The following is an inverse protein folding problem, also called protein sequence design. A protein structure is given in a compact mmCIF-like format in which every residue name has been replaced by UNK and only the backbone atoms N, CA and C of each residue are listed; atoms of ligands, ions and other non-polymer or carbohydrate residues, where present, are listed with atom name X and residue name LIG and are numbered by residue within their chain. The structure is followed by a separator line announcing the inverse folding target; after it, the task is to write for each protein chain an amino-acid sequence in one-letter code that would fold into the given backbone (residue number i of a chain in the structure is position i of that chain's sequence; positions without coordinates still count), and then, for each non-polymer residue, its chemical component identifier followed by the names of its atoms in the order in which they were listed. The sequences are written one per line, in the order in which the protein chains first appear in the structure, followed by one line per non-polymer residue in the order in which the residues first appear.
data_IF_193136964340
#
_entry.id   IF_193136964340
#
_cell.length_a   1.000
_cell.length_b   1.000
_cell.length_c   1.000
_cell.angle_alpha   90.00
_cell.angle_beta   90.00
_cell.angle_gamma   90.00
#
_symmetry.space_group_name_H-M   'P 1'
#
loop_
_entity.id
_entity.type
_entity.pdbx_description
1 polymer ?
#
# COMPACT_ATOMS: atom_id res chain seq x y z
N UNK A 1 -20.63 6.34 8.01
CA UNK A 1 -20.52 6.97 9.39
C UNK A 1 -20.79 6.06 10.08
N UNK A 2 -19.36 6.52 11.47
CA UNK A 2 -19.32 5.48 12.34
C UNK A 2 -19.53 6.14 13.55
N UNK A 3 -19.79 7.53 13.61
CA UNK A 3 -20.58 8.20 14.54
C UNK A 3 -21.69 7.85 15.62
N UNK A 4 -21.96 7.11 15.54
CA UNK A 4 -23.11 6.09 16.22
C UNK A 4 -22.21 4.66 16.97
N UNK A 5 -21.59 4.19 16.47
CA UNK A 5 -21.05 3.14 16.99
C UNK A 5 -20.82 3.13 17.99
N UNK A 6 -20.77 2.38 18.79
CA UNK A 6 -20.19 2.38 20.49
C UNK A 6 -18.96 1.72 20.29
N UNK A 7 -18.61 2.77 21.49
CA UNK A 7 -16.87 3.03 21.65
C UNK A 7 -16.55 1.61 22.46
N UNK A 8 -15.86 1.56 22.08
CA UNK A 8 -15.04 -0.43 22.74
C UNK A 8 -14.71 0.42 24.07
N UNK A 9 -14.78 -0.74 25.12
CA UNK A 9 -14.57 -0.46 26.30
C UNK A 9 -12.98 -0.54 26.90
N UNK A 10 -12.34 -0.67 26.03
CA UNK A 10 -11.01 -0.06 26.36
C UNK A 10 -10.64 1.00 25.68
N UNK A 11 -11.22 1.52 25.20
CA UNK A 11 -10.67 3.05 24.58
C UNK A 11 -10.09 4.05 25.12
N UNK A 12 -10.41 4.11 26.38
CA UNK A 12 -10.05 5.33 27.43
C UNK A 12 -8.18 4.78 27.70
N UNK A 13 -8.02 3.33 27.83
CA UNK A 13 -6.97 3.12 27.67
C UNK A 13 -6.11 2.38 26.56
N UNK A 14 -6.41 2.79 25.31
CA UNK A 14 -5.88 2.89 24.54
C UNK A 14 -5.39 3.98 23.94
N UNK A 15 -6.67 5.24 24.35
CA UNK A 15 -6.00 6.28 24.02
C UNK A 15 -4.99 6.73 24.87
N UNK A 16 -4.70 6.07 25.52
CA UNK A 16 -4.13 7.19 27.16
C UNK A 16 -2.44 6.02 26.50
N UNK A 17 -2.46 4.80 26.03
CA UNK A 17 -1.68 4.54 25.22
C UNK A 17 -0.56 4.86 24.12
N UNK A 18 -1.61 5.13 23.91
CA UNK A 18 -1.30 6.62 22.53
C UNK A 18 -0.22 7.58 22.40
N UNK A 19 -0.94 8.22 23.75
CA UNK A 19 -0.34 9.39 24.39
C UNK A 19 -1.35 10.35 23.84
N UNK A 20 -2.92 10.74 24.60
CA UNK A 20 -3.67 11.87 24.19
C UNK A 20 -3.44 13.46 24.08
N UNK A 21 -2.13 13.31 24.46
CA UNK A 21 -1.74 14.87 24.24
C UNK A 21 -0.76 14.97 22.80
N UNK A 22 -0.51 14.44 22.09
CA UNK A 22 0.09 14.12 20.69
C UNK A 22 -1.46 14.08 19.89
N UNK A 23 -0.91 15.03 18.68
CA UNK A 23 -1.36 15.09 17.92
C UNK A 23 -1.34 13.87 16.81
N UNK A 24 -2.72 13.75 15.58
CA UNK A 24 -3.08 12.50 14.84
C UNK A 24 -2.16 13.27 13.58
N UNK A 25 -1.45 12.00 13.73
CA UNK A 25 -0.28 12.34 11.99
C UNK A 25 -0.92 11.64 10.93
N UNK A 26 -0.74 11.98 9.76
CA UNK A 26 -0.89 11.26 8.49
C UNK A 26 0.16 11.37 7.42
N UNK A 27 -0.04 10.06 6.72
CA UNK A 27 1.31 10.69 5.38
C UNK A 27 0.17 11.33 4.05
N UNK A 28 0.86 11.94 3.78
CA UNK A 28 0.31 12.85 2.43
C UNK A 28 0.85 11.93 1.34
N UNK A 29 1.74 11.15 1.34
CA UNK A 29 2.54 10.60 0.16
C UNK A 29 1.89 9.27 -0.21
N UNK A 30 0.87 8.89 0.71
CA UNK A 30 -0.13 7.48 0.14
C UNK A 30 -1.01 7.68 -0.94
N UNK A 31 -0.58 7.30 -2.15
CA UNK A 31 -1.09 7.08 -3.66
C UNK A 31 -1.78 5.74 -3.68
N UNK A 32 -2.92 5.87 -4.66
CA UNK A 32 -3.66 4.77 -4.93
C UNK A 32 -3.73 4.71 -6.37
N UNK A 33 -4.19 3.28 -7.20
CA UNK A 33 -4.91 3.74 -8.09
C UNK A 33 -6.09 2.35 -8.50
N UNK A 34 -7.14 3.19 -9.74
CA UNK A 34 -8.16 2.54 -9.66
C UNK A 34 -7.84 1.31 -11.41
N UNK A 35 -8.10 0.37 -11.05
CA UNK A 35 -7.72 -0.69 -12.38
C UNK A 35 -9.30 -0.56 -13.42
N UNK A 36 -9.46 -0.91 -14.76
CA UNK A 36 -10.16 -0.51 -15.15
C UNK A 36 -10.56 -2.07 -15.35
N UNK A 37 -11.99 -2.74 -16.32
CA UNK A 37 -12.34 -3.89 -15.97
C UNK A 37 -11.84 -4.50 -16.84
N UNK A 38 -11.18 -6.03 -16.65
CA UNK A 38 -10.28 -7.30 -17.14
C UNK A 38 -8.71 -6.13 -17.21
N UNK A 39 -8.15 -5.60 -16.00
CA UNK A 39 -6.91 -5.12 -16.02
C UNK A 39 -6.40 -6.65 -15.51
N UNK A 40 -5.16 -6.92 -17.06
CA UNK A 40 -4.64 -8.07 -16.87
C UNK A 40 -3.89 -8.03 -15.36
N UNK A 41 -3.45 -9.32 -15.12
CA UNK A 41 -3.16 -9.81 -14.07
C UNK A 41 -1.62 -10.04 -14.03
N UNK A 42 -0.82 -10.21 -13.30
CA UNK A 42 0.84 -10.94 -13.10
C UNK A 42 1.03 -10.96 -11.85
N UNK A 43 2.40 -11.81 -11.92
CA UNK A 43 3.08 -12.56 -11.33
C UNK A 43 4.01 -11.18 -10.69
N UNK A 44 4.32 -11.17 -9.22
CA UNK A 44 4.68 -10.39 -8.63
C UNK A 44 5.56 -11.67 -6.93
N UNK A 45 6.76 -11.63 -7.41
CA UNK A 45 7.52 -12.37 -6.57
C UNK A 45 7.56 -11.94 -4.93
N UNK A 46 6.59 -12.85 -4.06
CA UNK A 46 7.03 -12.63 -2.53
C UNK A 46 7.84 -12.90 -1.85
N UNK A 47 9.04 -11.99 -1.73
CA UNK A 47 10.28 -12.36 -1.20
C UNK A 47 10.81 -12.77 0.50
N UNK A 48 9.31 -12.22 1.03
CA UNK A 48 10.05 -11.95 2.81
C UNK A 48 8.81 -12.79 3.44
N UNK A 49 7.41 -11.95 2.97
CA UNK A 49 6.50 -12.71 4.08
C UNK A 49 5.71 -14.00 3.14
N UNK A 50 6.01 -14.40 2.35
CA UNK A 50 5.26 -15.53 1.55
C UNK A 50 3.94 -16.35 2.13
N UNK A 51 4.40 -16.49 3.10
CA UNK A 51 3.38 -17.50 4.12
C UNK A 51 2.05 -16.75 4.77
N UNK A 52 2.74 -15.06 5.07
CA UNK A 52 1.34 -14.34 5.33
C UNK A 52 0.60 -13.23 4.27
N UNK A 53 1.34 -13.77 2.80
CA UNK A 53 0.44 -13.10 1.79
C UNK A 53 -0.42 -14.00 1.30
N UNK A 54 -1.53 -13.27 0.08
CA UNK A 54 -2.55 -13.60 -0.57
C UNK A 54 -1.45 -14.24 -1.75
N UNK A 55 -1.52 -15.03 -2.35
CA UNK A 55 -1.27 -15.51 -3.75
C UNK A 55 -1.83 -14.97 -4.84
N UNK A 56 -1.26 -14.44 -5.77
CA UNK A 56 -1.26 -13.63 -7.06
C UNK A 56 -1.61 -14.86 -7.87
N UNK A 57 -2.00 -14.23 -9.32
CA UNK A 57 -1.67 -13.26 -10.06
C UNK A 57 -2.25 -11.66 -9.40
N UNK A 58 -1.70 -10.81 -9.96
CA UNK A 58 -2.11 -9.82 -8.89
C UNK A 58 -2.51 -8.69 -10.57
N UNK A 59 -3.35 -7.21 -10.55
CA UNK A 59 -3.64 -6.72 -10.95
C UNK A 59 -2.93 -5.35 -11.33
N UNK A 60 -1.62 -5.30 -11.34
CA UNK A 60 -0.56 -4.08 -11.33
C UNK A 60 -0.48 -3.68 -12.16
N UNK A 61 -1.19 -2.46 -12.68
CA UNK A 61 -1.11 -1.60 -13.90
C UNK A 61 0.40 -0.85 -13.77
N UNK A 62 1.32 -1.14 -15.27
CA UNK A 62 2.41 -0.33 -15.41
C UNK A 62 2.67 1.12 -14.56
N UNK A 63 1.76 2.12 -14.48
CA UNK A 63 1.37 3.57 -13.58
C UNK A 63 1.32 3.13 -12.40
N UNK A 64 1.81 2.29 -11.62
CA UNK A 64 1.24 1.79 -10.66
C UNK A 64 2.06 3.17 -9.36
N UNK A 65 1.42 3.61 -8.86
CA UNK A 65 2.24 4.71 -7.38
C UNK A 65 2.56 3.67 -6.80
N UNK A 66 3.79 4.58 -6.32
CA UNK A 66 4.31 4.07 -5.28
C UNK A 66 4.38 4.88 -4.34
N UNK A 67 4.19 4.54 -2.73
CA UNK A 67 4.70 5.74 -1.84
C UNK A 67 5.75 6.72 -1.98
N UNK A 68 5.28 8.05 -1.29
CA UNK A 68 6.20 8.79 -1.67
C UNK A 68 6.13 9.22 -3.40
N UNK A 69 5.47 9.00 -4.03
CA UNK A 69 5.09 9.61 -5.75
C UNK A 69 3.71 10.75 -5.16
N UNK A 70 3.89 11.34 -5.99
CA UNK A 70 5.05 11.93 -6.76
C UNK A 70 6.14 12.36 -5.39
N UNK A 71 7.45 12.71 -6.21
CA UNK A 71 8.57 12.71 -5.73
C UNK A 71 8.87 14.18 -4.79
N UNK A 72 8.03 15.07 -5.98
CA UNK A 72 8.07 16.62 -5.04
C UNK A 72 7.40 16.69 -3.28
N UNK A 73 6.64 15.43 -2.71
CA UNK A 73 6.04 15.63 -1.31
C UNK A 73 7.58 15.17 -0.26
N UNK A 74 7.94 14.33 -1.22
CA UNK A 74 9.10 13.64 -0.57
C UNK A 74 10.54 14.56 -0.13
N UNK A 75 11.90 14.33 0.69
CA UNK A 75 12.75 15.15 1.41
C UNK A 75 13.20 15.39 0.15
N UNK A 76 13.33 14.61 -0.82
CA UNK A 76 14.05 14.73 -2.26
C UNK A 76 13.38 15.50 -3.31
N UNK A 77 12.70 16.54 -2.82
CA UNK A 77 11.77 17.30 -3.96
C UNK A 77 12.88 18.10 -5.00
N UNK A 78 14.07 18.03 -4.52
CA UNK A 78 15.36 18.29 -6.02
C UNK A 78 15.53 17.32 -6.91
N UNK A 79 14.92 16.31 -6.69
CA UNK A 79 15.39 14.94 -7.29
C UNK A 79 14.14 14.58 -8.11
N UNK A 80 14.84 15.27 -9.99
CA UNK A 80 13.47 15.15 -11.19
C UNK A 80 13.29 13.59 -11.17
N UNK A 81 13.04 12.54 -10.24
CA UNK A 81 12.50 11.15 -10.04
C UNK A 81 11.30 11.25 -11.35
N UNK A 82 11.34 10.56 -12.22
CA UNK A 82 9.85 9.64 -12.64
C UNK A 82 9.28 8.83 -11.84
N UNK A 83 8.01 8.31 -12.73
CA UNK A 83 7.32 7.61 -11.49
C UNK A 83 8.03 5.90 -11.99
N UNK A 84 8.62 5.43 -12.86
CA UNK A 84 9.80 4.46 -13.08
C UNK A 84 11.17 4.52 -12.22
N UNK A 85 11.44 5.51 -12.01
CA UNK A 85 12.70 5.68 -11.27
C UNK A 85 12.00 5.59 -9.46
N UNK A 86 10.97 5.67 -9.33
CA UNK A 86 10.49 5.55 -7.82
C UNK A 86 10.43 3.77 -7.59
N UNK A 87 9.55 3.51 -9.19
CA UNK A 87 9.16 1.90 -9.19
C UNK A 87 10.53 1.45 -8.96
N UNK A 88 11.70 1.42 -9.25
CA UNK A 88 12.82 0.74 -9.54
C UNK A 88 13.55 1.42 -7.71
N UNK A 89 12.80 1.99 -7.53
CA UNK A 89 14.06 2.75 -6.39
C UNK A 89 15.60 2.97 -6.58
N UNK A 90 15.29 3.45 -7.78
CA UNK A 90 16.68 4.09 -8.55
C UNK A 90 17.47 5.05 -7.43
N UNK A 91 16.77 5.75 -6.71
CA UNK A 91 17.68 6.51 -5.91
C UNK A 91 18.09 5.49 -4.71
N UNK A 92 17.57 4.55 -4.34
CA UNK A 92 17.79 3.64 -3.01
C UNK A 92 17.82 3.73 -1.88
N UNK A 93 16.49 4.37 -1.95
CA UNK A 93 16.22 5.20 -0.46
C UNK A 93 14.77 4.08 0.26
N UNK A 94 14.88 3.33 0.08
CA UNK A 94 13.60 2.00 0.40
C UNK A 94 12.76 2.39 1.03
N UNK A 95 12.49 2.24 2.36
CA UNK A 95 11.35 2.53 2.48
C UNK A 95 10.01 1.44 3.26
N UNK A 96 8.99 1.90 3.14
CA UNK A 96 7.96 1.14 3.41
C UNK A 96 7.55 0.70 2.02
N UNK A 97 7.44 2.01 0.94
CA UNK A 97 6.91 1.59 -0.51
C UNK A 97 5.62 1.05 -0.90
N UNK A 98 4.88 1.54 -0.13
CA UNK A 98 3.45 1.24 -0.33
C UNK A 98 2.93 1.29 -1.70
N UNK A 99 2.06 0.32 -2.49
CA UNK A 99 1.06 0.10 -3.64
C UNK A 99 -0.04 -0.38 -3.30
N UNK A 100 -0.97 0.44 -3.65
CA UNK A 100 -2.41 0.30 -3.77
C UNK A 100 -3.21 0.17 -4.99
N UNK A 101 -3.85 -0.84 -5.47
CA UNK A 101 -4.54 -1.04 -6.16
C UNK A 101 -5.70 -1.13 -6.32
N UNK A 102 -6.63 -0.85 -6.76
CA UNK A 102 -8.29 -0.87 -6.64
C UNK A 102 -9.07 -1.40 -7.45
N UNK A 103 -9.59 -2.44 -7.53
CA UNK A 103 -10.67 -3.35 -8.60
C UNK A 103 -11.78 -3.04 -7.83
N UNK A 104 -12.51 -1.99 -8.60
CA UNK A 104 -13.79 -1.86 -8.26
C UNK A 104 -15.04 -2.55 -8.87
N UNK A 105 -14.41 -3.39 -9.71
CA UNK A 105 -15.37 -4.43 -11.01
C UNK A 105 -15.39 -5.59 -10.52
N UNK A 106 -13.91 -6.30 -10.20
CA UNK A 106 -13.93 -7.22 -9.12
C UNK A 106 -14.23 -7.29 -7.37
N UNK A 107 -14.52 -5.32 -7.16
CA UNK A 107 -14.80 -5.45 -5.73
C UNK A 107 -13.58 -6.10 -4.72
N UNK A 108 -12.50 -5.58 -5.51
CA UNK A 108 -10.60 -6.24 -4.70
C UNK A 108 -10.18 -5.22 -4.31
N UNK A 109 -9.45 -5.00 -3.17
CA UNK A 109 -7.99 -4.43 -2.71
C UNK A 109 -7.21 -4.96 -2.72
N UNK A 110 -6.42 -4.41 -3.98
CA UNK A 110 -4.65 -5.04 -3.65
C UNK A 110 -3.82 -4.32 -2.85
N UNK A 111 -2.89 -4.52 -1.86
CA UNK A 111 -2.01 -3.82 -1.45
C UNK A 111 -0.87 -4.67 -1.04
N UNK A 112 0.29 -3.97 -1.39
CA UNK A 112 1.54 -4.12 -1.35
C UNK A 112 2.56 -3.58 -0.57
N UNK A 113 3.05 -4.07 0.06
CA UNK A 113 4.91 -4.09 1.21
C UNK A 113 5.94 -4.02 0.76
N UNK A 114 6.59 -2.73 -0.05
CA UNK A 114 7.89 -2.91 -0.67
C UNK A 114 8.03 -3.68 -1.76
N UNK A 115 6.68 -2.85 -2.97
CA UNK A 115 6.48 -2.79 -3.90
C UNK A 115 7.90 -2.37 -5.12
N UNK A 116 8.30 -3.27 -5.99
CA UNK A 116 9.23 -2.89 -6.66
C UNK A 116 9.70 -3.27 -7.64
N UNK A 117 9.86 -3.03 -8.90
CA UNK A 117 10.09 -3.08 -10.17
C UNK A 117 11.51 -3.87 -10.37
N UNK A 118 11.46 -4.79 -11.24
CA UNK A 118 13.38 -5.73 -10.98
C UNK A 118 13.53 -6.04 -12.54
N UNK A 119 12.73 -5.55 -13.59
CA UNK A 119 12.78 -6.12 -15.08
C UNK A 119 14.13 -5.80 -15.48
N UNK A 120 15.04 -4.73 -14.84
CA UNK A 120 15.98 -4.53 -15.51
C UNK A 120 16.88 -5.33 -14.53
N UNK A 121 18.23 -5.81 -15.72
CA UNK A 121 19.61 -6.38 -15.05
C UNK A 121 19.78 -5.44 -14.12
N UNK A 122 20.73 -5.37 -12.69
CA UNK A 122 21.48 -4.53 -11.63
C UNK A 122 22.49 -5.41 -11.56
N UNK A 123 24.16 -4.80 -12.00
CA UNK A 123 24.92 -5.27 -11.28
C UNK A 123 25.64 -6.57 -11.67
N UNK A 124 25.54 -6.96 -13.27
CA UNK A 124 25.62 -8.21 -13.68
C UNK A 124 25.16 -9.46 -13.73
N UNK A 125 24.00 -9.20 -12.57
CA UNK A 125 23.10 -10.13 -12.62
C UNK A 125 22.12 -10.34 -13.44
N UNK A 126 21.34 -11.44 -13.84
CA UNK A 126 20.01 -11.58 -14.90
C UNK A 126 19.30 -11.03 -14.28
N UNK A 127 18.03 -10.40 -15.07
CA UNK A 127 16.88 -10.01 -14.55
C UNK A 127 16.18 -10.99 -13.87
N UNK A 128 15.14 -10.95 -12.51
CA UNK A 128 14.70 -11.64 -12.40
C UNK A 128 13.08 -12.25 -12.98
N UNK A 129 13.00 -13.45 -12.82
CA UNK A 129 11.72 -13.68 -13.73
C UNK A 129 10.21 -13.27 -13.80
N UNK A 130 10.26 -12.63 -12.37
CA UNK A 130 9.35 -11.84 -12.36
C UNK A 130 9.33 -10.44 -12.75
N UNK A 131 8.91 -9.78 -12.94
CA UNK A 131 9.01 -7.64 -13.53
C UNK A 131 9.15 -7.17 -11.69
N UNK A 132 8.28 -7.67 -11.28
CA UNK A 132 8.12 -7.08 -10.08
C UNK A 132 8.05 -8.09 -8.70
N UNK A 133 8.74 -7.71 -7.60
CA UNK A 133 8.15 -7.96 -6.11
C UNK A 133 7.96 -7.01 -5.22
N UNK A 134 7.56 -8.12 -3.88
CA UNK A 134 7.40 -7.20 -2.78
C UNK A 134 7.89 -8.14 -1.49
N UNK A 135 7.46 -8.07 -0.47
CA UNK A 135 8.04 -8.38 0.71
C UNK A 135 6.71 -9.00 1.30
N UNK A 136 5.17 -7.96 1.25
CA UNK A 136 4.45 -8.62 1.42
C UNK A 136 3.21 -8.10 0.61
N UNK A 137 1.87 -8.91 0.07
CA UNK A 137 0.74 -8.65 -0.94
C UNK A 137 -0.66 -8.96 0.39
N UNK A 138 -1.34 -8.34 0.44
CA UNK A 138 -2.60 -8.48 0.89
C UNK A 138 -3.65 -7.79 -0.21
N UNK A 139 -4.99 -9.19 0.25
CA UNK A 139 -5.67 -8.81 -1.04
C UNK A 139 -7.09 -9.19 0.07
N UNK A 140 -8.25 -7.66 0.09
CA UNK A 140 -9.44 -7.43 0.66
C UNK A 140 -10.17 -7.17 -0.30
N UNK A 141 -11.77 -8.19 0.49
CA UNK A 141 -12.95 -7.48 -0.27
C UNK A 141 -13.89 -6.57 -0.37
N UNK A 142 -13.63 -5.66 -0.89
CA UNK A 142 -14.48 -4.63 -0.87
C UNK A 142 -15.83 -4.81 -0.69
N UNK A 143 -16.62 -6.08 -0.71
CA UNK A 143 -18.03 -6.45 -0.07
C UNK A 143 -17.52 -6.76 1.23
N UNK A 144 -17.05 -6.47 2.76
CA UNK A 144 -16.97 -7.80 3.17
C UNK A 144 -15.66 -6.97 4.35
N UNK A 145 -15.89 -6.86 5.64
CA UNK A 145 -15.18 -6.79 6.43
C UNK A 145 -14.20 -8.13 7.25
N UNK A 146 -14.32 -9.02 6.81
CA UNK A 146 -13.44 -10.18 6.93
C UNK A 146 -11.94 -9.87 6.69
N UNK A 147 -11.60 -9.69 8.01
CA UNK A 147 -9.88 -9.37 8.46
C UNK A 147 -9.65 -11.22 7.62
N UNK A 148 -8.15 -10.77 7.89
CA UNK A 148 -6.74 -11.57 7.51
C UNK A 148 -6.84 -12.99 8.35
N UNK A 149 -6.29 -13.77 8.13
CA UNK A 149 -6.26 -14.83 9.35
C UNK A 149 -5.38 -14.40 10.41
N UNK A 150 -5.94 -15.12 11.60
CA UNK A 150 -5.19 -14.69 13.07
C UNK A 150 -3.55 -15.11 13.02
N UNK A 151 -2.70 -13.80 13.22
CA UNK A 151 -1.66 -14.25 13.46
C UNK A 151 -0.57 -13.50 12.02
N UNK A 152 -1.38 -13.40 11.21
CA UNK A 152 -0.93 -12.88 9.90
C UNK A 152 -1.12 -11.36 9.64
N UNK A 153 0.18 -10.59 9.29
CA UNK A 153 0.11 -9.12 8.80
C UNK A 153 -0.32 -9.25 7.52
N UNK A 154 -0.53 -8.41 7.37
CA UNK A 154 -0.97 -7.47 6.34
C UNK A 154 0.10 -6.45 5.38
N UNK A 155 -0.22 -5.36 4.48
CA UNK A 155 1.03 -4.59 4.26
C UNK A 155 1.09 -3.44 5.65
N UNK A 156 -0.23 -3.74 6.20
CA UNK A 156 -0.48 -2.71 7.49
C UNK A 156 0.34 -3.92 8.51
N UNK A 157 1.01 -3.71 9.31
CA UNK A 157 1.76 -4.57 10.57
C UNK A 157 0.55 -5.14 11.28
N UNK A 158 -0.62 -4.33 11.14
CA UNK A 158 -1.61 -4.76 12.14
C UNK A 158 -2.84 -5.72 11.46
N UNK A 159 -2.51 -6.12 10.03
CA UNK A 159 -3.37 -7.16 9.88
C UNK A 159 -4.57 -6.27 8.65
N UNK A 160 -4.91 -5.35 8.89
CA UNK A 160 -5.69 -4.10 8.74
C UNK A 160 -5.37 -3.54 6.87
N UNK A 161 -6.53 -3.27 6.34
CA UNK A 161 -6.55 -2.24 4.89
C UNK A 161 -5.57 -0.93 5.08
N UNK A 162 -4.97 -0.71 4.36
CA UNK A 162 -4.66 0.68 4.23
C UNK A 162 -5.50 1.58 3.52
N UNK A 163 -5.99 1.48 2.27
CA UNK A 163 -6.74 1.96 1.44
C UNK A 163 -7.88 2.84 2.55
N UNK A 164 -8.66 2.47 3.65
CA UNK A 164 -9.99 2.66 4.07
C UNK A 164 -9.57 4.20 4.90
N UNK A 165 -7.99 3.79 5.20
CA UNK A 165 -7.42 5.57 6.35
C UNK A 165 -6.73 6.65 5.29
N UNK A 166 -6.69 5.79 3.86
CA UNK A 166 -5.77 7.25 3.22
C UNK A 166 -7.01 8.05 2.86
N UNK A 167 -6.04 9.39 3.52
CA UNK A 167 -7.02 10.98 3.02
C UNK A 167 -7.11 11.22 1.91
N UNK A 168 -8.45 11.47 1.12
CA UNK A 168 -9.27 11.83 -0.05
C UNK A 168 -9.17 13.44 0.01
N UNK A 169 -8.69 13.96 -1.04
CA UNK A 169 -8.99 15.56 -1.40
C UNK A 169 -10.32 16.19 -0.61
N UNK A 170 -11.49 15.03 -1.20
CA UNK A 170 -12.15 15.83 -0.85
C UNK A 170 -13.02 15.69 0.76
N UNK A 171 -12.51 15.03 1.73
CA UNK A 171 -12.59 14.38 2.52
C UNK A 171 -11.47 15.51 3.27
N UNK A 172 -10.04 15.89 3.25
CA UNK A 172 -9.78 16.80 3.65
C UNK A 172 -10.18 18.00 3.23
N UNK A 173 -10.74 18.75 2.04
CA UNK A 173 -11.22 20.07 1.80
C UNK A 173 -12.90 20.24 2.60
N UNK A 174 -13.47 19.25 3.20
CA UNK A 174 -14.54 18.95 3.97
C UNK A 174 -14.40 19.26 5.23
N UNK A 175 -13.15 18.87 5.90
CA UNK A 175 -12.29 19.25 7.02
C UNK A 175 -13.03 18.09 8.08
N UNK A 176 -12.71 16.54 7.02
CA UNK A 176 -13.18 15.37 7.95
C UNK A 176 -12.47 14.40 7.34
#
# INVERSE_FOLDING_TARGET
DISQWPVHKNSAAIVASIGNDKPLRYNTDMSYVFVPPGQKKIDVALVEYPDESDKGPYPVPENVPIEGWPAWFTRDADQKLTLEDVQRDKANQGGDRHAIVVDPFAGKLYEFYQLKRTDQASGGRKAPETRWQCACAAIFDLNSNKLRPDGWTSTDAAGLPIYPAVIRYDEFKAGR
#
